data_IF_319819169230
#
_entry.id   IF_319819169230
#
_cell.length_a   1.000
_cell.length_b   1.000
_cell.length_c   1.000
_cell.angle_alpha   90.00
_cell.angle_beta   90.00
_cell.angle_gamma   90.00
#
_symmetry.space_group_name_H-M   'P 1'
#
loop_
_entity.id
_entity.type
_entity.pdbx_description
1 polymer ?
2 non-polymer ?
3 non-polymer ?
4 water ?
#
# COMPACT_ATOMS: atom_id res chain seq x y z
N UNK A 19 -39.54 -1.84 33.74
CA UNK A 19 -38.82 -2.70 34.66
C UNK A 19 -37.72 -3.45 33.92
N UNK A 20 -38.13 -4.48 33.19
CA UNK A 20 -37.22 -5.14 32.28
C UNK A 20 -36.91 -4.17 31.15
N UNK A 21 -37.95 -3.49 30.66
CA UNK A 21 -37.82 -2.43 29.68
C UNK A 21 -36.74 -1.41 30.08
N UNK A 22 -36.85 -0.89 31.31
CA UNK A 22 -35.87 0.09 31.79
C UNK A 22 -34.45 -0.47 31.82
N UNK A 23 -34.31 -1.73 32.27
CA UNK A 23 -33.02 -2.40 32.30
C UNK A 23 -32.38 -2.45 30.92
N UNK A 24 -33.18 -2.82 29.93
CA UNK A 24 -32.77 -2.84 28.53
C UNK A 24 -32.44 -1.47 28.01
N UNK A 25 -33.29 -0.49 28.34
CA UNK A 25 -33.05 0.87 27.86
C UNK A 25 -31.72 1.37 28.40
N UNK A 26 -31.49 1.17 29.71
CA UNK A 26 -30.23 1.60 30.29
C UNK A 26 -29.03 0.88 29.66
N UNK A 27 -29.17 -0.41 29.41
CA UNK A 27 -28.05 -1.19 28.85
C UNK A 27 -27.72 -0.71 27.45
N UNK A 28 -28.75 -0.42 26.66
CA UNK A 28 -28.57 0.09 25.31
C UNK A 28 -27.88 1.46 25.37
N UNK A 29 -28.44 2.36 26.17
CA UNK A 29 -27.84 3.68 26.31
C UNK A 29 -26.38 3.59 26.78
N UNK A 30 -26.11 2.70 27.71
CA UNK A 30 -24.74 2.47 28.18
C UNK A 30 -23.81 2.06 27.04
N UNK A 31 -24.28 1.12 26.21
CA UNK A 31 -23.50 0.64 25.08
C UNK A 31 -23.26 1.76 24.07
N UNK A 32 -24.27 2.59 23.85
CA UNK A 32 -24.10 3.72 22.94
C UNK A 32 -23.06 4.70 23.47
N UNK A 33 -23.09 4.97 24.77
CA UNK A 33 -22.06 5.85 25.36
C UNK A 33 -20.67 5.18 25.29
N UNK A 34 -20.62 3.87 25.48
CA UNK A 34 -19.36 3.14 25.37
C UNK A 34 -18.79 3.19 23.95
N UNK A 35 -19.66 3.10 22.95
CA UNK A 35 -19.21 3.16 21.57
C UNK A 35 -18.62 4.52 21.25
N UNK A 36 -19.26 5.57 21.74
CA UNK A 36 -18.79 6.91 21.44
C UNK A 36 -17.41 7.18 22.06
N UNK A 37 -17.19 6.66 23.26
CA UNK A 37 -15.86 6.76 23.88
C UNK A 37 -14.85 5.94 23.08
N UNK A 38 -15.22 4.72 22.73
CA UNK A 38 -14.34 3.89 21.91
C UNK A 38 -13.96 4.59 20.61
N UNK A 39 -14.95 5.19 19.95
CA UNK A 39 -14.72 5.90 18.70
C UNK A 39 -13.79 7.10 18.89
N UNK A 40 -13.92 7.80 20.02
CA UNK A 40 -13.05 8.93 20.31
C UNK A 40 -11.61 8.46 20.51
N UNK A 41 -11.46 7.33 21.20
CA UNK A 41 -10.15 6.76 21.44
C UNK A 41 -9.48 6.36 20.12
N UNK A 42 -10.25 5.68 19.26
CA UNK A 42 -9.75 5.27 17.95
C UNK A 42 -9.23 6.46 17.15
N UNK A 43 -10.00 7.54 17.11
CA UNK A 43 -9.57 8.77 16.44
C UNK A 43 -8.24 9.29 16.96
N UNK A 44 -8.08 9.28 18.28
CA UNK A 44 -6.83 9.74 18.88
C UNK A 44 -5.67 8.83 18.52
N UNK A 45 -5.95 7.53 18.48
CA UNK A 45 -4.95 6.52 18.15
C UNK A 45 -4.48 6.64 16.73
N UNK A 46 -5.43 6.80 15.81
CA UNK A 46 -5.11 6.91 14.40
C UNK A 46 -4.35 8.21 14.11
N UNK A 47 -4.66 9.23 14.90
CA UNK A 47 -3.93 10.49 14.81
C UNK A 47 -2.50 10.28 15.26
N UNK A 48 -2.34 9.58 16.39
CA UNK A 48 -1.01 9.30 16.94
C UNK A 48 -0.19 8.46 15.97
N UNK A 49 -0.84 7.54 15.28
CA UNK A 49 -0.17 6.67 14.32
C UNK A 49 0.39 7.45 13.15
N UNK A 50 -0.40 8.38 12.62
CA UNK A 50 0.03 9.18 11.49
C UNK A 50 1.25 10.02 11.85
N UNK A 51 1.29 10.50 13.10
CA UNK A 51 2.42 11.30 13.57
C UNK A 51 3.69 10.46 13.63
N UNK A 52 3.57 9.26 14.19
CA UNK A 52 4.70 8.34 14.30
C UNK A 52 5.16 7.89 12.92
N UNK A 53 4.21 7.74 12.00
CA UNK A 53 4.53 7.39 10.63
C UNK A 53 5.38 8.45 9.96
N UNK A 54 5.03 9.71 10.20
CA UNK A 54 5.74 10.84 9.63
C UNK A 54 7.14 10.92 10.22
N UNK A 55 7.25 10.70 11.54
CA UNK A 55 8.54 10.67 12.21
C UNK A 55 9.45 9.57 11.63
N UNK A 56 8.88 8.41 11.37
CA UNK A 56 9.66 7.32 10.81
C UNK A 56 10.21 7.69 9.44
N UNK A 57 9.40 8.42 8.68
CA UNK A 57 9.80 8.90 7.36
C UNK A 57 10.91 9.95 7.45
N UNK A 58 10.72 10.93 8.33
CA UNK A 58 11.75 11.93 8.55
C UNK A 58 13.07 11.26 8.91
N UNK A 59 12.99 10.28 9.81
CA UNK A 59 14.19 9.60 10.29
C UNK A 59 14.84 8.83 9.17
N UNK A 60 14.04 8.12 8.37
CA UNK A 60 14.57 7.35 7.27
C UNK A 60 15.19 8.25 6.19
N UNK A 61 14.57 9.39 5.94
CA UNK A 61 15.11 10.33 4.97
C UNK A 61 16.43 10.90 5.46
N UNK A 62 16.47 11.24 6.74
CA UNK A 62 17.71 11.73 7.34
C UNK A 62 18.84 10.71 7.18
N UNK A 63 18.58 9.44 7.48
CA UNK A 63 19.60 8.39 7.37
C UNK A 63 20.08 8.23 5.94
N UNK A 64 19.16 8.44 5.00
CA UNK A 64 19.45 8.30 3.57
C UNK A 64 20.41 9.35 3.04
N UNK A 65 20.39 10.54 3.63
CA UNK A 65 21.41 11.55 3.33
C UNK A 65 22.81 10.91 3.40
N UNK A 66 23.01 10.03 4.38
CA UNK A 66 24.35 9.49 4.62
C UNK A 66 24.68 8.23 3.83
N UNK A 67 23.67 7.65 3.19
CA UNK A 67 23.82 6.40 2.46
C UNK A 67 23.23 6.49 1.04
N UNK A 68 23.05 7.70 0.54
CA UNK A 68 22.42 7.91 -0.77
C UNK A 68 22.98 7.00 -1.85
N UNK A 69 24.29 7.07 -2.02
CA UNK A 69 24.96 6.45 -3.16
C UNK A 69 25.30 4.96 -2.94
N UNK A 70 25.52 4.57 -1.69
CA UNK A 70 26.09 3.26 -1.40
C UNK A 70 25.14 2.17 -0.91
N UNK A 71 23.94 2.53 -0.49
CA UNK A 71 23.00 1.56 0.05
C UNK A 71 22.64 0.49 -0.99
N UNK B 21 -40.55 -4.79 22.34
CA UNK B 21 -39.40 -4.98 23.23
C UNK B 21 -38.33 -5.89 22.62
N UNK B 22 -38.69 -6.65 21.61
CA UNK B 22 -37.71 -7.42 20.86
C UNK B 22 -36.81 -6.49 20.06
N UNK B 23 -37.36 -5.35 19.63
CA UNK B 23 -36.58 -4.35 18.92
C UNK B 23 -35.40 -3.85 19.76
N UNK B 24 -35.64 -3.70 21.07
CA UNK B 24 -34.61 -3.27 22.01
C UNK B 24 -33.54 -4.34 22.22
N UNK B 25 -33.98 -5.59 22.36
CA UNK B 25 -33.04 -6.70 22.48
C UNK B 25 -32.14 -6.85 21.23
N UNK B 26 -32.73 -6.74 20.05
CA UNK B 26 -31.96 -6.80 18.81
C UNK B 26 -31.00 -5.62 18.71
N UNK B 27 -31.48 -4.43 19.10
CA UNK B 27 -30.66 -3.23 19.11
C UNK B 27 -29.47 -3.38 20.06
N UNK B 28 -29.73 -3.95 21.23
CA UNK B 28 -28.69 -4.15 22.24
C UNK B 28 -27.67 -5.16 21.75
N UNK B 29 -28.16 -6.23 21.14
CA UNK B 29 -27.28 -7.26 20.62
C UNK B 29 -26.34 -6.70 19.54
N UNK B 30 -26.88 -5.85 18.68
CA UNK B 30 -26.08 -5.22 17.63
C UNK B 30 -24.98 -4.33 18.23
N UNK B 31 -25.33 -3.55 19.25
CA UNK B 31 -24.36 -2.67 19.91
C UNK B 31 -23.27 -3.48 20.63
N UNK B 32 -23.65 -4.62 21.20
CA UNK B 32 -22.68 -5.50 21.81
C UNK B 32 -21.65 -5.98 20.78
N UNK B 33 -22.14 -6.45 19.64
CA UNK B 33 -21.26 -6.90 18.55
C UNK B 33 -20.35 -5.76 18.08
N UNK B 34 -20.91 -4.56 17.94
CA UNK B 34 -20.13 -3.40 17.50
C UNK B 34 -19.05 -3.04 18.52
N UNK B 35 -19.38 -3.17 19.80
CA UNK B 35 -18.42 -2.87 20.86
C UNK B 35 -17.25 -3.86 20.79
N UNK B 36 -17.56 -5.14 20.60
CA UNK B 36 -16.51 -6.15 20.42
C UNK B 36 -15.57 -5.80 19.26
N UNK B 37 -16.15 -5.37 18.14
CA UNK B 37 -15.36 -4.96 16.97
C UNK B 37 -14.47 -3.77 17.28
N UNK B 38 -15.05 -2.76 17.94
CA UNK B 38 -14.29 -1.58 18.32
C UNK B 38 -13.11 -1.96 19.22
N UNK B 39 -13.38 -2.82 20.20
CA UNK B 39 -12.34 -3.23 21.14
C UNK B 39 -11.21 -4.00 20.46
N UNK B 40 -11.56 -4.87 19.50
CA UNK B 40 -10.54 -5.61 18.76
C UNK B 40 -9.66 -4.66 17.96
N UNK B 41 -10.28 -3.68 17.31
CA UNK B 41 -9.53 -2.70 16.53
C UNK B 41 -8.59 -1.89 17.41
N UNK B 42 -9.06 -1.49 18.58
CA UNK B 42 -8.26 -0.73 19.52
C UNK B 42 -7.02 -1.51 19.98
N UNK B 43 -7.19 -2.80 20.19
CA UNK B 43 -6.07 -3.66 20.58
C UNK B 43 -5.04 -3.69 19.47
N UNK B 44 -5.51 -3.76 18.23
CA UNK B 44 -4.63 -3.79 17.08
C UNK B 44 -3.89 -2.47 16.95
N UNK B 45 -4.63 -1.36 17.03
CA UNK B 45 -4.05 -0.04 16.89
C UNK B 45 -3.00 0.19 17.95
N UNK B 46 -3.30 -0.22 19.18
CA UNK B 46 -2.37 -0.01 20.28
C UNK B 46 -1.10 -0.83 20.11
N UNK B 47 -1.24 -2.06 19.62
CA UNK B 47 -0.08 -2.90 19.37
C UNK B 47 0.79 -2.25 18.30
N UNK B 48 0.13 -1.70 17.29
CA UNK B 48 0.80 -1.01 16.19
C UNK B 48 1.61 0.17 16.65
N UNK B 49 1.04 0.98 17.54
CA UNK B 49 1.77 2.18 17.97
C UNK B 49 2.91 1.84 18.90
N UNK B 50 2.75 0.76 19.67
CA UNK B 50 3.87 0.25 20.46
C UNK B 50 5.02 -0.16 19.53
N UNK B 51 4.67 -0.75 18.40
CA UNK B 51 5.68 -1.24 17.47
C UNK B 51 6.33 -0.11 16.68
N UNK B 52 5.56 0.93 16.37
CA UNK B 52 6.13 2.12 15.74
C UNK B 52 7.12 2.82 16.66
N UNK B 53 6.80 2.84 17.96
CA UNK B 53 7.73 3.34 18.98
C UNK B 53 9.08 2.64 19.00
N UNK B 54 9.07 1.32 18.80
CA UNK B 54 10.30 0.54 18.73
C UNK B 54 11.11 0.86 17.47
N UNK B 55 10.42 0.92 16.33
CA UNK B 55 11.07 1.30 15.08
C UNK B 55 11.71 2.68 15.22
N UNK B 56 10.96 3.62 15.77
CA UNK B 56 11.47 4.97 16.02
C UNK B 56 12.72 4.95 16.89
N UNK B 57 12.68 4.18 17.98
CA UNK B 57 13.84 4.10 18.86
C UNK B 57 15.02 3.48 18.12
N UNK B 58 14.74 2.44 17.34
CA UNK B 58 15.75 1.73 16.55
C UNK B 58 16.39 2.68 15.53
N UNK B 59 15.56 3.49 14.88
CA UNK B 59 16.03 4.43 13.87
C UNK B 59 16.84 5.57 14.48
N UNK B 60 16.46 6.03 15.67
CA UNK B 60 17.22 7.08 16.37
C UNK B 60 18.59 6.58 16.79
N UNK B 61 18.64 5.35 17.31
CA UNK B 61 19.92 4.76 17.66
C UNK B 61 20.84 4.67 16.44
N UNK B 62 20.26 4.30 15.32
CA UNK B 62 20.98 4.26 14.05
C UNK B 62 21.51 5.65 13.65
N UNK B 63 20.64 6.66 13.73
CA UNK B 63 21.02 8.02 13.36
C UNK B 63 22.14 8.55 14.25
N UNK B 64 22.13 8.12 15.51
CA UNK B 64 23.17 8.51 16.47
C UNK B 64 24.58 8.04 16.06
N UNK B 65 24.67 7.01 15.23
CA UNK B 65 25.96 6.58 14.69
C UNK B 65 26.50 7.62 13.73
N UNK B 66 25.59 8.32 13.05
CA UNK B 66 25.99 9.30 12.04
C UNK B 66 26.10 10.70 12.60
N UNK B 67 25.18 11.03 13.50
CA UNK B 67 24.90 12.42 13.89
C UNK B 67 25.27 13.43 12.82
N UNK C 18 -12.37 20.61 -36.71
CA UNK C 18 -11.52 21.70 -37.16
C UNK C 18 -10.20 21.85 -36.40
N UNK C 19 -10.25 21.91 -35.06
CA UNK C 19 -11.45 21.74 -34.28
C UNK C 19 -11.36 20.46 -33.46
N UNK C 20 -11.48 19.34 -34.15
CA UNK C 20 -11.29 18.04 -33.54
C UNK C 20 -9.80 17.73 -33.48
N UNK C 21 -9.03 18.41 -34.32
CA UNK C 21 -7.58 18.23 -34.34
C UNK C 21 -6.92 19.09 -33.26
N UNK C 22 -7.60 20.16 -32.88
CA UNK C 22 -7.15 20.96 -31.75
C UNK C 22 -7.26 20.12 -30.48
N UNK C 23 -8.31 19.30 -30.41
CA UNK C 23 -8.55 18.46 -29.25
C UNK C 23 -7.51 17.35 -29.15
N UNK C 24 -7.12 16.81 -30.29
CA UNK C 24 -6.12 15.74 -30.39
C UNK C 24 -4.75 16.23 -29.97
N UNK C 25 -4.35 17.40 -30.48
CA UNK C 25 -3.07 17.96 -30.09
C UNK C 25 -3.01 18.23 -28.59
N UNK C 26 -4.15 18.63 -28.02
CA UNK C 26 -4.22 18.92 -26.59
C UNK C 26 -4.24 17.64 -25.78
N UNK C 27 -4.96 16.63 -26.27
CA UNK C 27 -5.00 15.32 -25.64
C UNK C 27 -3.58 14.76 -25.52
N UNK C 28 -2.80 14.94 -26.59
CA UNK C 28 -1.44 14.43 -26.63
C UNK C 28 -0.54 15.16 -25.64
N UNK C 29 -0.67 16.47 -25.54
CA UNK C 29 0.15 17.20 -24.59
C UNK C 29 -0.23 16.88 -23.14
N UNK C 30 -1.52 16.65 -22.88
CA UNK C 30 -1.97 16.24 -21.55
C UNK C 30 -1.41 14.88 -21.19
N UNK C 31 -1.36 13.98 -22.17
CA UNK C 31 -0.79 12.65 -21.96
C UNK C 31 0.68 12.72 -21.59
N UNK C 32 1.43 13.58 -22.28
CA UNK C 32 2.84 13.76 -21.95
C UNK C 32 3.02 14.19 -20.49
N UNK C 33 2.22 15.16 -20.06
CA UNK C 33 2.25 15.63 -18.67
C UNK C 33 1.81 14.54 -17.66
N UNK C 34 0.80 13.77 -18.02
CA UNK C 34 0.35 12.66 -17.18
C UNK C 34 1.42 11.56 -17.02
N UNK C 35 2.14 11.26 -18.09
CA UNK C 35 3.19 10.26 -18.04
C UNK C 35 4.33 10.73 -17.13
N UNK C 36 4.61 12.03 -17.15
CA UNK C 36 5.65 12.60 -16.32
C UNK C 36 5.26 12.50 -14.85
N UNK C 37 3.98 12.73 -14.56
CA UNK C 37 3.51 12.66 -13.18
C UNK C 37 3.51 11.23 -12.66
N UNK C 38 3.09 10.28 -13.51
CA UNK C 38 3.10 8.88 -13.13
C UNK C 38 4.52 8.39 -12.89
N UNK C 39 5.45 8.86 -13.71
CA UNK C 39 6.86 8.50 -13.55
C UNK C 39 7.39 9.01 -12.20
N UNK C 40 6.96 10.20 -11.80
CA UNK C 40 7.32 10.73 -10.49
C UNK C 40 6.73 9.88 -9.35
N UNK C 41 5.50 9.43 -9.53
CA UNK C 41 4.86 8.60 -8.52
C UNK C 41 5.62 7.29 -8.32
N UNK C 42 6.02 6.70 -9.45
CA UNK C 42 6.68 5.40 -9.46
C UNK C 42 8.05 5.53 -8.78
N UNK C 43 8.76 6.60 -9.11
CA UNK C 43 10.05 6.91 -8.47
C UNK C 43 9.93 7.00 -6.96
N UNK C 44 8.87 7.66 -6.50
CA UNK C 44 8.64 7.80 -5.08
C UNK C 44 8.36 6.46 -4.42
N UNK C 45 7.49 5.67 -5.05
CA UNK C 45 7.10 4.38 -4.48
C UNK C 45 8.27 3.38 -4.41
N UNK C 46 9.15 3.43 -5.40
CA UNK C 46 10.31 2.55 -5.44
C UNK C 46 11.31 2.94 -4.35
N UNK C 47 11.40 4.23 -4.09
CA UNK C 47 12.20 4.71 -2.99
C UNK C 47 11.62 4.23 -1.65
N UNK C 48 10.30 4.27 -1.50
CA UNK C 48 9.65 3.83 -0.27
C UNK C 48 9.79 2.32 -0.07
N UNK C 49 9.81 1.56 -1.17
CA UNK C 49 10.05 0.13 -1.12
C UNK C 49 11.47 -0.16 -0.67
N UNK C 50 12.43 0.61 -1.18
CA UNK C 50 13.81 0.56 -0.70
C UNK C 50 13.90 0.80 0.80
N UNK C 51 13.12 1.76 1.30
CA UNK C 51 13.16 2.11 2.72
C UNK C 51 12.50 1.04 3.60
N UNK C 52 11.46 0.38 3.08
CA UNK C 52 10.87 -0.75 3.79
C UNK C 52 11.89 -1.86 3.92
N UNK C 53 12.62 -2.12 2.83
CA UNK C 53 13.62 -3.18 2.82
C UNK C 53 14.72 -2.92 3.83
N UNK C 54 15.04 -1.64 4.02
CA UNK C 54 16.07 -1.26 4.98
C UNK C 54 15.60 -1.50 6.41
N UNK C 55 14.32 -1.26 6.68
CA UNK C 55 13.77 -1.55 8.00
C UNK C 55 13.83 -3.05 8.26
N UNK C 56 13.42 -3.82 7.26
CA UNK C 56 13.39 -5.27 7.36
C UNK C 56 14.80 -5.82 7.62
N UNK C 57 15.79 -5.25 6.97
CA UNK C 57 17.18 -5.63 7.19
C UNK C 57 17.61 -5.33 8.62
N UNK C 58 17.33 -4.11 9.08
CA UNK C 58 17.63 -3.73 10.46
C UNK C 58 16.95 -4.65 11.47
N UNK C 59 15.70 -5.01 11.20
CA UNK C 59 14.96 -5.89 12.08
C UNK C 59 15.57 -7.30 12.13
N UNK C 60 15.94 -7.81 10.96
CA UNK C 60 16.62 -9.11 10.86
C UNK C 60 17.94 -9.08 11.63
N UNK C 61 18.73 -8.05 11.41
CA UNK C 61 20.00 -7.89 12.11
C UNK C 61 19.79 -7.91 13.61
N UNK C 62 18.74 -7.26 14.08
CA UNK C 62 18.44 -7.26 15.51
C UNK C 62 18.04 -8.65 16.00
N UNK C 63 17.19 -9.32 15.23
CA UNK C 63 16.82 -10.69 15.55
C UNK C 63 18.04 -11.61 15.67
N UNK C 64 18.96 -11.51 14.72
CA UNK C 64 20.16 -12.34 14.73
C UNK C 64 21.00 -12.08 15.97
N UNK C 65 20.92 -10.87 16.50
CA UNK C 65 21.62 -10.52 17.73
C UNK C 65 21.02 -11.28 18.92
N UNK C 66 19.71 -11.18 19.07
CA UNK C 66 19.01 -11.88 20.15
C UNK C 66 19.19 -13.39 20.05
N UNK C 67 19.03 -13.90 18.83
CA UNK C 67 19.14 -15.34 18.58
C UNK C 67 20.48 -15.90 19.07
N UNK C 68 21.49 -15.04 19.14
CA UNK C 68 22.82 -15.47 19.55
C UNK C 68 22.96 -15.59 21.07
N UNK C 69 22.29 -14.70 21.79
CA UNK C 69 22.37 -14.68 23.25
C UNK C 69 22.30 -16.08 23.85
N UNK C 70 23.41 -16.50 24.48
CA UNK C 70 23.56 -17.82 25.08
C UNK C 70 23.76 -18.91 24.02
N UNK D 19 -4.84 11.38 -42.03
CA UNK D 19 -3.52 11.82 -42.41
C UNK D 19 -2.61 11.98 -41.19
N UNK D 20 -2.17 13.20 -40.94
CA UNK D 20 -1.50 13.49 -39.69
C UNK D 20 -2.55 13.34 -38.59
N UNK D 21 -3.81 13.62 -38.93
CA UNK D 21 -4.92 13.33 -38.04
C UNK D 21 -4.93 11.84 -37.70
N UNK D 22 -4.69 11.00 -38.70
CA UNK D 22 -4.62 9.55 -38.53
C UNK D 22 -3.40 9.20 -37.70
N UNK D 23 -2.29 9.87 -37.99
CA UNK D 23 -1.07 9.67 -37.22
C UNK D 23 -1.23 10.08 -35.75
N UNK D 24 -1.93 11.19 -35.51
CA UNK D 24 -2.13 11.70 -34.17
C UNK D 24 -3.02 10.77 -33.36
N UNK D 25 -4.01 10.19 -34.01
CA UNK D 25 -4.93 9.29 -33.31
C UNK D 25 -4.23 8.00 -32.86
N UNK D 26 -3.33 7.47 -33.71
CA UNK D 26 -2.51 6.33 -33.35
C UNK D 26 -1.54 6.70 -32.25
N UNK D 27 -0.95 7.88 -32.35
CA UNK D 27 -0.05 8.36 -31.30
C UNK D 27 -0.76 8.41 -29.93
N UNK D 28 -2.00 8.88 -29.93
CA UNK D 28 -2.78 9.00 -28.70
C UNK D 28 -3.05 7.62 -28.11
N UNK D 29 -3.36 6.65 -28.98
CA UNK D 29 -3.62 5.29 -28.53
C UNK D 29 -2.42 4.71 -27.80
N UNK D 30 -1.22 4.94 -28.33
CA UNK D 30 0.00 4.43 -27.72
C UNK D 30 0.24 5.10 -26.36
N UNK D 31 -0.01 6.41 -26.31
CA UNK D 31 0.15 7.16 -25.08
C UNK D 31 -0.83 6.68 -24.00
N UNK D 32 -2.06 6.40 -24.41
CA UNK D 32 -3.05 5.85 -23.50
C UNK D 32 -2.60 4.48 -22.98
N UNK D 33 -1.98 3.68 -23.85
CA UNK D 33 -1.52 2.37 -23.42
C UNK D 33 -0.32 2.47 -22.47
N UNK D 34 0.57 3.42 -22.74
CA UNK D 34 1.73 3.65 -21.88
C UNK D 34 1.30 4.12 -20.48
N UNK D 35 0.27 4.97 -20.44
CA UNK D 35 -0.27 5.48 -19.18
C UNK D 35 -0.91 4.31 -18.40
N UNK D 36 -1.65 3.46 -19.10
CA UNK D 36 -2.31 2.32 -18.48
C UNK D 36 -1.30 1.39 -17.80
N UNK D 37 -0.16 1.20 -18.46
CA UNK D 37 0.91 0.38 -17.93
C UNK D 37 1.52 1.03 -16.69
N UNK D 38 1.73 2.35 -16.75
CA UNK D 38 2.27 3.06 -15.59
C UNK D 38 1.31 2.92 -14.40
N UNK D 39 0.02 3.07 -14.66
CA UNK D 39 -0.98 2.99 -13.61
C UNK D 39 -1.11 1.58 -13.03
N UNK D 40 -0.97 0.54 -13.86
CA UNK D 40 -0.99 -0.83 -13.37
C UNK D 40 0.25 -1.10 -12.50
N UNK D 41 1.38 -0.51 -12.88
CA UNK D 41 2.59 -0.61 -12.08
C UNK D 41 2.45 0.08 -10.71
N UNK D 42 1.78 1.24 -10.69
CA UNK D 42 1.56 1.96 -9.44
C UNK D 42 0.67 1.13 -8.49
N UNK D 43 -0.38 0.53 -9.03
CA UNK D 43 -1.25 -0.34 -8.23
C UNK D 43 -0.44 -1.45 -7.56
N UNK D 44 0.47 -2.05 -8.34
CA UNK D 44 1.27 -3.18 -7.89
C UNK D 44 2.26 -2.79 -6.80
N UNK D 45 2.92 -1.66 -6.97
CA UNK D 45 3.90 -1.18 -6.00
C UNK D 45 3.22 -0.83 -4.66
N UNK D 46 1.99 -0.32 -4.73
CA UNK D 46 1.22 -0.06 -3.51
C UNK D 46 0.92 -1.36 -2.78
N UNK D 47 0.48 -2.37 -3.51
CA UNK D 47 0.30 -3.71 -2.96
C UNK D 47 1.58 -4.23 -2.30
N UNK D 48 2.72 -4.02 -2.95
CA UNK D 48 3.98 -4.54 -2.42
C UNK D 48 4.36 -3.83 -1.13
N UNK D 49 4.10 -2.52 -1.08
CA UNK D 49 4.31 -1.75 0.15
C UNK D 49 3.52 -2.33 1.32
N UNK D 50 2.25 -2.64 1.08
CA UNK D 50 1.40 -3.25 2.10
C UNK D 50 1.97 -4.57 2.60
N UNK D 51 2.40 -5.42 1.68
CA UNK D 51 2.91 -6.74 2.05
C UNK D 51 4.17 -6.63 2.88
N UNK D 52 4.98 -5.63 2.59
CA UNK D 52 6.20 -5.43 3.34
C UNK D 52 5.90 -5.00 4.76
N UNK D 53 4.79 -4.27 4.95
CA UNK D 53 4.35 -3.97 6.33
C UNK D 53 3.94 -5.24 7.09
N UNK D 54 3.28 -6.16 6.40
CA UNK D 54 2.91 -7.44 7.01
C UNK D 54 4.16 -8.21 7.42
N UNK D 55 5.23 -8.02 6.65
CA UNK D 55 6.49 -8.68 6.94
C UNK D 55 7.20 -7.97 8.10
N UNK D 56 7.16 -6.64 8.10
CA UNK D 56 7.72 -5.87 9.20
C UNK D 56 7.01 -6.22 10.52
N UNK D 57 5.69 -6.40 10.45
CA UNK D 57 4.95 -6.77 11.65
C UNK D 57 5.32 -8.17 12.15
N UNK D 58 5.50 -9.12 11.23
CA UNK D 58 5.91 -10.46 11.60
C UNK D 58 7.22 -10.42 12.38
N UNK D 59 8.20 -9.70 11.84
CA UNK D 59 9.50 -9.57 12.47
C UNK D 59 9.44 -8.91 13.85
N UNK D 60 8.66 -7.84 13.98
CA UNK D 60 8.55 -7.14 15.26
C UNK D 60 7.90 -8.01 16.34
N UNK D 61 6.91 -8.80 15.95
CA UNK D 61 6.26 -9.70 16.91
C UNK D 61 7.27 -10.73 17.42
N UNK D 62 8.09 -11.24 16.51
CA UNK D 62 9.16 -12.15 16.89
C UNK D 62 10.19 -11.46 17.79
N UNK D 63 10.50 -10.19 17.50
CA UNK D 63 11.42 -9.43 18.35
C UNK D 63 10.83 -9.14 19.74
N UNK D 64 9.51 -8.98 19.80
CA UNK D 64 8.85 -8.75 21.07
C UNK D 64 8.99 -9.98 21.97
N UNK D 65 8.99 -11.15 21.33
CA UNK D 65 9.10 -12.41 22.07
C UNK D 65 10.44 -12.49 22.77
N UNK D 66 11.49 -12.02 22.10
CA UNK D 66 12.81 -11.97 22.70
C UNK D 66 12.89 -10.79 23.67
N UNK D 67 11.86 -10.68 24.51
CA UNK D 67 11.72 -9.61 25.47
C UNK D 67 10.58 -9.94 26.42
N UNK D 68 10.89 -10.59 27.54
CA UNK D 68 12.26 -11.02 27.85
C UNK D 68 12.39 -12.54 27.78
N UNK E 20 14.79 -22.38 12.62
CA UNK E 20 14.70 -22.96 11.28
C UNK E 20 13.27 -23.37 10.93
N UNK E 21 12.42 -23.52 11.94
CA UNK E 21 10.99 -23.62 11.66
C UNK E 21 10.48 -22.21 11.36
N UNK E 22 10.91 -21.24 12.17
CA UNK E 22 10.57 -19.85 11.95
C UNK E 22 11.09 -19.38 10.61
N UNK E 23 12.21 -19.96 10.18
CA UNK E 23 12.82 -19.61 8.89
C UNK E 23 11.93 -20.06 7.75
N UNK E 24 11.39 -21.28 7.87
CA UNK E 24 10.52 -21.85 6.87
C UNK E 24 9.24 -21.04 6.73
N UNK E 25 8.62 -20.71 7.86
CA UNK E 25 7.40 -19.94 7.85
C UNK E 25 7.60 -18.61 7.13
N UNK E 26 8.76 -18.01 7.38
CA UNK E 26 9.11 -16.73 6.76
C UNK E 26 9.44 -16.90 5.26
N UNK E 27 10.03 -18.04 4.91
CA UNK E 27 10.38 -18.31 3.52
C UNK E 27 9.11 -18.61 2.73
N UNK E 28 8.18 -19.33 3.36
CA UNK E 28 6.88 -19.58 2.75
C UNK E 28 6.13 -18.27 2.48
N UNK E 29 6.15 -17.37 3.45
CA UNK E 29 5.47 -16.08 3.31
C UNK E 29 6.11 -15.25 2.20
N UNK E 30 7.42 -15.35 2.09
CA UNK E 30 8.13 -14.67 1.03
C UNK E 30 7.72 -15.22 -0.34
N UNK E 31 7.66 -16.54 -0.46
CA UNK E 31 7.34 -17.22 -1.71
C UNK E 31 5.90 -16.94 -2.16
N UNK E 32 5.00 -16.78 -1.20
CA UNK E 32 3.62 -16.42 -1.50
C UNK E 32 3.52 -15.00 -2.09
N UNK E 33 4.29 -14.06 -1.54
CA UNK E 33 4.30 -12.70 -2.06
C UNK E 33 4.94 -12.67 -3.46
N UNK E 34 6.04 -13.39 -3.64
CA UNK E 34 6.65 -13.51 -4.96
C UNK E 34 5.67 -14.07 -5.99
N UNK E 35 4.87 -15.05 -5.58
CA UNK E 35 3.85 -15.63 -6.44
C UNK E 35 2.77 -14.62 -6.79
N UNK E 36 2.38 -13.80 -5.81
CA UNK E 36 1.35 -12.81 -6.05
C UNK E 36 1.86 -11.80 -7.07
N UNK E 37 3.14 -11.50 -7.00
CA UNK E 37 3.76 -10.54 -7.92
C UNK E 37 3.88 -11.09 -9.35
N UNK E 38 4.24 -12.36 -9.48
CA UNK E 38 4.32 -13.00 -10.79
C UNK E 38 2.94 -12.98 -11.44
N UNK E 39 1.93 -13.33 -10.66
CA UNK E 39 0.56 -13.36 -11.15
C UNK E 39 0.10 -11.98 -11.61
N UNK E 40 0.53 -10.94 -10.88
CA UNK E 40 0.15 -9.58 -11.25
C UNK E 40 0.83 -9.20 -12.57
N UNK E 41 2.07 -9.61 -12.74
CA UNK E 41 2.81 -9.36 -13.96
C UNK E 41 2.13 -10.07 -15.14
N UNK E 42 1.75 -11.32 -14.92
CA UNK E 42 1.12 -12.14 -15.94
C UNK E 42 -0.20 -11.51 -16.40
N UNK E 43 -1.00 -11.07 -15.44
CA UNK E 43 -2.23 -10.32 -15.73
C UNK E 43 -1.92 -9.10 -16.59
N UNK E 44 -0.87 -8.38 -16.21
CA UNK E 44 -0.46 -7.19 -16.96
C UNK E 44 -0.03 -7.54 -18.40
N UNK E 45 0.73 -8.62 -18.55
CA UNK E 45 1.23 -8.99 -19.86
C UNK E 45 0.10 -9.46 -20.79
N UNK E 46 -0.90 -10.12 -20.22
CA UNK E 46 -2.07 -10.50 -20.99
C UNK E 46 -2.83 -9.27 -21.50
N UNK E 47 -2.95 -8.24 -20.66
CA UNK E 47 -3.58 -6.99 -21.04
C UNK E 47 -2.84 -6.29 -22.18
N UNK E 48 -1.50 -6.39 -22.16
CA UNK E 48 -0.68 -5.77 -23.18
C UNK E 48 -0.81 -6.48 -24.51
N UNK E 49 -0.97 -7.80 -24.46
CA UNK E 49 -1.19 -8.61 -25.64
C UNK E 49 -2.55 -8.28 -26.28
N UNK E 50 -3.58 -8.09 -25.44
CA UNK E 50 -4.90 -7.67 -25.91
C UNK E 50 -4.81 -6.33 -26.63
N UNK E 51 -3.99 -5.44 -26.09
CA UNK E 51 -3.86 -4.12 -26.68
C UNK E 51 -3.18 -4.20 -28.04
N UNK E 52 -2.16 -5.05 -28.16
CA UNK E 52 -1.47 -5.23 -29.43
C UNK E 52 -2.36 -5.83 -30.51
N UNK E 53 -3.21 -6.79 -30.11
CA UNK E 53 -4.18 -7.37 -31.02
C UNK E 53 -5.17 -6.30 -31.49
N UNK E 54 -5.54 -5.38 -30.61
CA UNK E 54 -6.40 -4.26 -31.01
C UNK E 54 -5.71 -3.39 -32.04
N UNK E 55 -4.42 -3.11 -31.82
CA UNK E 55 -3.65 -2.29 -32.72
C UNK E 55 -3.56 -3.01 -34.07
N UNK E 56 -3.35 -4.31 -34.01
CA UNK E 56 -3.18 -5.11 -35.21
C UNK E 56 -4.45 -5.08 -36.06
N UNK E 57 -5.60 -5.14 -35.40
CA UNK E 57 -6.89 -5.10 -36.10
C UNK E 57 -7.12 -3.75 -36.75
N UNK E 58 -6.70 -2.68 -36.08
CA UNK E 58 -6.84 -1.34 -36.63
C UNK E 58 -6.01 -1.18 -37.89
N UNK E 59 -4.78 -1.67 -37.85
CA UNK E 59 -3.89 -1.57 -39.00
C UNK E 59 -4.38 -2.44 -40.17
N UNK E 60 -4.92 -3.62 -39.85
CA UNK E 60 -5.44 -4.51 -40.87
C UNK E 60 -6.70 -3.91 -41.51
N UNK E 61 -7.54 -3.31 -40.68
CA UNK E 61 -8.72 -2.60 -41.16
C UNK E 61 -8.30 -1.50 -42.13
N UNK E 62 -7.27 -0.76 -41.74
CA UNK E 62 -6.78 0.35 -42.55
C UNK E 62 -6.14 -0.16 -43.84
N UNK E 63 -5.43 -1.28 -43.76
CA UNK E 63 -4.79 -1.84 -44.94
C UNK E 63 -5.84 -2.28 -45.96
N UNK E 64 -6.89 -2.92 -45.47
CA UNK E 64 -7.97 -3.38 -46.34
C UNK E 64 -8.60 -2.25 -47.17
N UNK E 65 -8.80 -1.11 -46.53
CA UNK E 65 -9.31 0.08 -47.21
C UNK E 65 -8.38 0.48 -48.35
N UNK E 66 -7.08 0.53 -48.06
CA UNK E 66 -6.08 0.91 -49.06
C UNK E 66 -6.03 -0.10 -50.20
N UNK E 67 -6.07 -1.39 -49.86
CA UNK E 67 -5.99 -2.44 -50.87
C UNK E 67 -7.21 -2.46 -51.79
N UNK E 68 -8.35 -1.98 -51.30
CA UNK E 68 -9.53 -1.83 -52.12
C UNK E 68 -9.30 -0.78 -53.19
N UNK E 69 -8.74 0.35 -52.76
CA UNK E 69 -8.49 1.47 -53.65
C UNK E 69 -7.62 1.10 -54.85
N UNK E 70 -6.60 0.26 -54.61
CA UNK E 70 -5.69 -0.10 -55.68
C UNK E 70 -6.39 -0.93 -56.77
X LIG F 1 -12.49 12.64 25.64
X LIG F 1 -12.91 13.08 24.37
X LIG F 1 -14.43 13.26 24.37
X LIG F 1 -15.08 11.90 24.69
X LIG F 1 -16.57 11.91 24.27
X LIG F 1 -17.22 10.65 24.83
X LIG F 1 -18.70 10.94 25.16
X LIG F 1 -19.44 10.90 23.97
X LIG G 1 -0.60 20.06 -20.68
X LIG G 1 -0.14 20.25 -19.36
X LIG G 1 1.27 20.89 -19.38
X LIG G 1 1.69 21.29 -17.95
X LIG G 1 3.20 21.56 -17.92
X LIG G 1 3.77 21.20 -16.54
X LIG G 1 5.30 21.43 -16.53
X LIG G 1 5.90 20.72 -15.46
X LIG H 1 0.30 6.50 2.06
X LIG H 1 1.01 5.30 1.85
X LIG H 1 2.41 5.62 1.31
X LIG H 1 2.44 5.47 -0.22
X LIG H 1 1.53 6.51 -0.89
X LIG H 1 2.11 6.89 -2.25
X LIG H 1 0.98 7.24 -3.24
X LIG H 1 1.52 7.44 -4.52
X LIG I 1 5.68 0.32 -16.66
X LIG I 1 6.04 1.67 -16.54
X LIG I 1 7.55 1.87 -16.73
X LIG I 1 8.18 2.45 -15.44
X LIG I 1 7.94 3.98 -15.37
X LIG I 1 9.16 4.66 -14.73
X LIG I 1 8.73 5.77 -13.76
X LIG I 1 9.82 6.25 -13.02
X LIG J 1 0.00 1.45 0.16
X LIG J 1 0.46 2.41 -0.76
X LIG J 1 -0.53 3.58 -0.84
X LIG J 1 -1.84 3.12 -1.55
X LIG J 1 -2.72 4.36 -1.81
X LIG J 1 -4.04 3.94 -2.47
X LIG J 1 -5.03 5.12 -2.41
X LIG J 1 -6.24 4.76 -3.03
X LIG K 1 -2.22 -9.00 -6.53
X LIG K 1 -3.17 -8.54 -7.46
X LIG K 1 -2.51 -7.57 -8.45
X LIG K 1 -3.45 -6.38 -8.65
X LIG K 1 -2.60 -5.09 -8.71
X LIG K 1 -1.23 -5.41 -9.32
X LIG K 1 -0.78 -4.25 -10.24
X LIG K 1 -1.54 -4.11 -11.42
X LIG L 1 4.00 -5.47 -12.90
X LIG L 1 4.70 -6.06 -11.81
X LIG L 1 2.59 -5.08 -12.43
X LIG L 1 1.84 -6.24 -12.12
X LIG L 1 1.85 -4.25 -13.49
X LIG L 1 2.79 -3.51 -14.26
X LIG M 1 -3.26 -14.29 -26.86
X LIG M 1 -3.05 -12.90 -26.87
X LIG M 1 -4.34 -12.17 -26.44
X LIG M 1 -4.37 -12.01 -24.90
X LIG M 1 -3.81 -13.26 -24.20
X LIG M 1 -4.43 -13.38 -22.80
X LIG M 1 -5.74 -14.20 -22.87
X LIG M 1 -6.15 -14.53 -21.57
#
# INVERSE_FOLDING_TARGET
>A
XRGSHHHHHHGXASIEGRGSLRDLQYALQEKIEELRQRDALIDELELELDQKDELIQMLQNELDKYRSVIRP
>B
XRGSHHHHHHGXASIEGRGSLRDLQYALQEKIEELRQRDALIDELELELDQKDELIQMLQNELDKYRSVIRP
>C
XRGSHHHHHHGXASIEGRGSLRDLQYALQEKIEELRQRDALIDELELELDQKDELIQMLQNELDKYRSVIRP
>D
XRGSHHHHHHGXASIEGRGSLRDLQYALQEKIEELRQRDALIDELELELDQKDELIQMLQNELDKYRSVIRP
>E
XRGSHHHHHHGXASIEGRGSLRDLQYALQEKIEELRQRDALIDELELELDQKDELIQMLQNELDKYRSVIRP
>F hetero
1 HEZ O1 C1 C2 C3 C4 C5 C6 O6
>G hetero
1 HEZ O1 C1 C2 C3 C4 C5 C6 O6
>H hetero
1 HEZ O1 C1 C2 C3 C4 C5 C6 O6
>I hetero
1 HEZ O1 C1 C2 C3 C4 C5 C6 O6
>J hetero
1 HEZ O1 C1 C2 C3 C4 C5 C6 O6
>K hetero
1 HEZ O1 C1 C2 C3 C4 C5 C6 O6
>L hetero
1 GOL C1 O1 C2 O2 C3 O3
>M hetero
1 HEZ O1 C1 C2 C3 C4 C5 C6 O6
#
